data_IF_055614279698
#
_entry.id   IF_055614279698
#
_cell.length_a   1.000
_cell.length_b   1.000
_cell.length_c   1.000
_cell.angle_alpha   90.00
_cell.angle_beta   90.00
_cell.angle_gamma   90.00
#
_symmetry.space_group_name_H-M   'P 1'
#
loop_
_entity.id
_entity.type
_entity.pdbx_description
1 polymer ?
#
# COMPACT_ATOMS: atom_id res chain seq x y z
N UNK A 1 -31.27 10.20 16.27
CA UNK A 1 -30.87 9.46 16.93
C UNK A 1 -30.21 8.47 16.42
N UNK A 2 -30.44 8.32 15.25
CA UNK A 2 -30.22 6.95 14.72
C UNK A 2 -28.64 6.97 13.90
N UNK A 3 -28.00 7.84 14.24
CA UNK A 3 -26.51 8.13 13.86
C UNK A 3 -25.40 7.59 15.05
N UNK A 4 -25.88 7.62 16.09
CA UNK A 4 -24.94 7.14 17.31
C UNK A 4 -25.35 5.75 17.40
N UNK A 5 -26.22 5.01 17.06
CA UNK A 5 -26.65 4.16 16.94
C UNK A 5 -25.84 3.08 15.80
N UNK A 6 -25.45 3.12 14.88
CA UNK A 6 -24.51 3.26 13.50
C UNK A 6 -23.31 3.29 13.85
N UNK A 7 -22.53 4.60 13.78
CA UNK A 7 -21.13 4.63 15.29
C UNK A 7 -21.25 3.63 16.20
N UNK A 8 -22.25 3.55 16.98
CA UNK A 8 -21.72 2.63 18.33
C UNK A 8 -21.53 0.62 17.18
N UNK A 9 -22.27 0.74 16.58
CA UNK A 9 -22.55 -0.69 15.56
C UNK A 9 -21.19 -1.04 15.22
N UNK A 10 -20.11 0.26 14.67
CA UNK A 10 -19.08 0.44 13.94
C UNK A 10 -17.84 0.06 14.75
N UNK A 11 -17.93 0.60 16.09
CA UNK A 11 -16.62 0.32 17.05
C UNK A 11 -17.00 -0.91 17.67
N UNK A 12 -18.23 -1.20 18.01
CA UNK A 12 -18.21 -2.86 18.93
C UNK A 12 -18.22 -3.69 17.96
N UNK A 13 -18.06 -3.81 16.37
CA UNK A 13 -17.52 -4.63 15.08
C UNK A 13 -15.95 -4.71 15.44
N UNK A 14 -15.13 -3.67 15.51
CA UNK A 14 -13.99 -3.55 15.50
C UNK A 14 -13.39 -3.91 16.58
N UNK A 15 -13.75 -3.58 17.69
CA UNK A 15 -13.99 -3.80 19.32
C UNK A 15 -13.97 -5.64 19.42
N UNK A 16 -14.50 -6.09 18.81
CA UNK A 16 -15.15 -7.44 19.37
C UNK A 16 -13.93 -8.56 18.17
N UNK A 17 -13.40 -8.00 16.85
CA UNK A 17 -12.41 -8.69 15.77
C UNK A 17 -11.49 -8.55 17.22
N UNK A 18 -10.89 -7.16 17.27
CA UNK A 18 -10.06 -7.11 18.04
C UNK A 18 -9.62 -8.00 18.99
N UNK A 19 -10.94 -8.05 20.06
CA UNK A 19 -11.00 -8.97 21.20
C UNK A 19 -10.76 -10.44 20.79
N UNK A 20 -11.04 -11.11 19.58
CA UNK A 20 -11.34 -12.29 19.20
C UNK A 20 -9.62 -12.61 18.35
N UNK A 21 -9.42 -11.28 17.53
CA UNK A 21 -7.81 -11.75 17.03
C UNK A 21 -7.25 -11.86 18.28
N UNK A 22 -6.84 -10.48 19.35
CA UNK A 22 -6.12 -10.88 20.22
C UNK A 22 -5.81 -12.30 21.10
N UNK A 23 -7.00 -12.82 21.16
CA UNK A 23 -6.97 -13.99 21.97
C UNK A 23 -6.40 -15.61 21.45
N UNK A 24 -6.19 -15.51 20.35
CA UNK A 24 -5.44 -16.50 19.16
C UNK A 24 -4.86 -16.25 18.81
N UNK A 25 -3.55 -15.36 19.04
CA UNK A 25 -2.10 -15.10 18.90
C UNK A 25 -1.18 -15.84 19.26
N UNK A 26 -1.69 -17.01 19.49
CA UNK A 26 -0.08 -18.04 20.49
C UNK A 26 0.56 -18.66 19.32
N UNK A 27 -0.14 -19.33 17.94
CA UNK A 27 0.39 -20.27 17.11
C UNK A 27 0.89 -19.72 15.65
N UNK A 28 -0.01 -18.89 15.38
CA UNK A 28 -0.23 -18.74 13.75
C UNK A 28 -0.11 -17.20 13.85
N UNK A 29 1.10 -17.03 12.89
CA UNK A 29 0.83 -15.58 12.13
C UNK A 29 -0.21 -14.70 11.19
N UNK A 30 -0.74 -14.25 11.59
CA UNK A 30 -2.14 -13.41 10.85
C UNK A 30 -2.00 -12.72 10.13
N UNK A 31 -2.48 -12.44 9.02
CA UNK A 31 -2.80 -10.99 8.35
C UNK A 31 -4.17 -10.73 8.47
N UNK A 32 -4.32 -9.30 8.63
CA UNK A 32 -5.45 -8.91 8.87
C UNK A 32 -5.77 -7.55 7.84
N UNK A 33 -6.17 -7.01 7.02
CA UNK A 33 -6.53 -5.82 5.91
C UNK A 33 -7.50 -5.28 6.47
N UNK A 34 -7.59 -4.07 7.07
CA UNK A 34 -9.05 -3.12 7.67
C UNK A 34 -8.71 -1.82 7.18
N UNK A 35 -9.51 -2.25 5.45
CA UNK A 35 -10.35 -1.06 5.29
C UNK A 35 -11.89 -1.07 4.65
N UNK A 36 -12.43 0.15 4.64
CA UNK A 36 -13.64 -0.27 3.53
C UNK A 36 -13.79 -0.50 2.11
N UNK A 37 -14.38 -1.25 2.05
CA UNK A 37 -14.94 -1.29 0.43
C UNK A 37 -14.25 -0.38 -0.40
N UNK A 38 -14.93 1.14 0.31
CA UNK A 38 -14.65 2.01 -0.35
C UNK A 38 -14.50 2.99 0.36
N UNK A 39 -13.26 4.03 0.15
CA UNK A 39 -12.68 4.72 0.70
C UNK A 39 -12.31 6.32 -0.33
N UNK A 40 -12.27 7.17 0.01
CA UNK A 40 -12.43 8.73 -0.57
C UNK A 40 -10.95 9.04 -0.81
N UNK A 41 -10.51 9.80 -1.90
CA UNK A 41 -8.84 9.87 -1.88
C UNK A 41 -8.51 10.78 -0.30
N UNK A 42 -6.94 9.86 -0.07
CA UNK A 42 -7.05 10.73 1.10
C UNK A 42 -7.86 10.31 2.54
N UNK A 43 -8.51 9.03 2.31
CA UNK A 43 -8.93 8.52 3.62
C UNK A 43 -8.12 7.43 4.16
N UNK A 44 -7.49 7.26 5.43
CA UNK A 44 -6.90 6.15 5.57
C UNK A 44 -7.18 4.77 5.87
N UNK A 45 -6.15 3.35 5.38
CA UNK A 45 -6.19 2.29 5.16
C UNK A 45 -5.46 1.53 5.94
N UNK A 46 -5.36 0.34 6.88
CA UNK A 46 -5.00 -0.01 7.47
C UNK A 46 -5.04 -1.45 7.15
N UNK A 47 -3.67 -1.68 7.50
CA UNK A 47 -2.97 -3.20 7.58
C UNK A 47 -2.55 -3.76 9.00
N UNK A 48 -2.99 -4.36 9.21
CA UNK A 48 -2.99 -5.24 10.55
C UNK A 48 -1.66 -6.74 10.10
N UNK A 49 -0.95 -6.82 11.05
CA UNK A 49 0.11 -8.19 10.42
C UNK A 49 0.58 -8.31 11.75
N UNK A 50 -0.19 -9.67 12.38
CA UNK A 50 0.31 -10.41 13.72
C UNK A 50 1.40 -11.58 13.92
N UNK A 51 1.96 -11.75 14.85
CA UNK A 51 2.50 -12.53 15.23
C UNK A 51 3.87 -12.67 14.08
N UNK A 52 5.19 -11.36 14.00
CA UNK A 52 6.19 -11.64 13.27
C UNK A 52 7.38 -11.67 13.90
N UNK A 53 7.98 -13.20 13.27
CA UNK A 53 9.16 -13.19 14.51
C UNK A 53 10.28 -12.32 13.94
N UNK A 54 11.35 -12.65 14.88
CA UNK A 54 12.55 -11.72 14.15
C UNK A 54 13.25 -12.97 13.29
N UNK A 55 13.62 -12.71 12.08
CA UNK A 55 14.02 -12.99 10.91
C UNK A 55 13.16 -13.51 9.78
N UNK A 56 12.08 -13.18 9.88
CA UNK A 56 10.83 -13.40 8.96
C UNK A 56 11.13 -12.45 7.80
N UNK A 57 10.71 -13.07 6.85
CA UNK A 57 10.67 -12.43 5.32
C UNK A 57 9.26 -11.55 5.72
N UNK A 58 9.27 -10.27 5.23
CA UNK A 58 8.34 -9.57 5.13
C UNK A 58 8.47 -9.10 3.79
N UNK A 59 6.62 -8.68 3.05
CA UNK A 59 6.17 -8.06 2.07
C UNK A 59 4.93 -7.27 2.09
N UNK A 60 4.80 -6.35 1.85
CA UNK A 60 3.48 -5.49 1.46
C UNK A 60 3.78 -5.17 -0.59
N UNK A 61 2.37 -5.77 -1.19
CA UNK A 61 1.93 -5.18 -2.41
C UNK A 61 1.03 -4.29 -2.17
N UNK A 62 1.27 -3.25 -2.89
CA UNK A 62 0.30 -2.39 -3.24
C UNK A 62 -0.27 -2.42 -4.46
N UNK A 63 -1.19 -3.14 -5.20
CA UNK A 63 -1.41 -3.17 -6.25
C UNK A 63 -2.95 -2.24 -6.56
N UNK A 64 -2.71 -1.51 -7.75
CA UNK A 64 -3.60 -0.90 -8.28
C UNK A 64 -4.17 -0.71 -9.31
N UNK A 65 -5.07 -0.39 -10.08
CA UNK A 65 -5.31 0.81 -11.29
C UNK A 65 -5.68 1.76 -10.98
N UNK A 66 -4.90 3.22 -11.83
CA UNK A 66 -5.23 4.26 -11.15
C UNK A 66 -6.08 4.74 -12.39
N UNK A 67 -7.31 5.25 -12.58
CA UNK A 67 -7.86 6.23 -13.93
C UNK A 67 -7.45 7.38 -13.63
N UNK A 68 -6.90 8.12 -14.63
CA UNK A 68 -6.62 9.51 -15.38
C UNK A 68 -6.82 9.96 -16.64
N UNK A 69 -6.41 10.78 -17.00
CA UNK A 69 -6.58 11.28 -18.43
C UNK A 69 -5.42 10.97 -19.37
N UNK A 70 -5.34 10.31 -20.24
CA UNK A 70 -4.57 10.10 -21.64
C UNK A 70 -3.51 11.11 -21.97
N UNK A 71 -2.66 11.70 -21.52
CA UNK A 71 -1.82 12.66 -22.31
C UNK A 71 -1.75 13.34 -20.96
N UNK A 72 -2.25 13.35 -19.68
CA UNK A 72 -2.27 14.00 -18.86
C UNK A 72 -1.15 13.66 -17.66
N UNK A 73 -0.47 14.56 -16.99
CA UNK A 73 0.50 14.96 -16.15
C UNK A 73 -0.38 13.74 -14.77
N UNK A 74 0.17 12.88 -14.16
CA UNK A 74 -0.22 12.44 -12.64
C UNK A 74 0.88 12.79 -11.91
N UNK A 75 0.24 13.02 -10.81
CA UNK A 75 1.02 12.12 -9.61
C UNK A 75 0.14 11.50 -8.32
N UNK A 76 1.14 10.38 -8.18
CA UNK A 76 0.32 9.38 -7.36
C UNK A 76 1.15 9.69 -5.82
N UNK A 77 0.13 9.42 -5.24
CA UNK A 77 0.93 9.41 -3.60
C UNK A 77 0.81 8.21 -2.63
N UNK A 78 1.60 7.77 -2.08
CA UNK A 78 1.36 6.63 -0.79
C UNK A 78 1.55 7.68 0.49
N UNK A 79 0.76 8.39 1.23
CA UNK A 79 1.00 9.31 2.02
C UNK A 79 0.88 8.84 3.32
N UNK A 80 1.95 9.46 4.14
CA UNK A 80 1.89 8.22 5.84
C UNK A 80 2.25 6.73 5.78
N UNK A 81 2.94 6.36 4.79
CA UNK A 81 2.52 4.63 5.12
C UNK A 81 3.65 4.35 6.35
N UNK A 82 2.83 3.81 6.99
CA UNK A 82 3.51 3.79 8.58
C UNK A 82 4.20 2.46 8.38
N UNK A 83 5.48 2.17 8.48
CA UNK A 83 6.17 0.52 9.02
C UNK A 83 6.28 0.55 9.91
N UNK A 84 5.45 -0.20 10.72
CA UNK A 84 6.12 -0.40 12.12
C UNK A 84 7.17 -1.85 12.54
N UNK A 85 7.95 -1.89 11.33
CA UNK A 85 9.31 -2.97 11.40
C UNK A 85 10.37 -2.19 11.02
N UNK A 86 11.68 -2.77 11.73
CA UNK A 86 12.54 -2.96 10.84
C UNK A 86 12.88 -3.52 10.14
N UNK A 87 13.32 -3.25 9.38
CA UNK A 87 13.39 -3.78 7.92
C UNK A 87 14.92 -4.33 7.61
N UNK A 88 15.76 -5.59 7.08
CA UNK A 88 16.81 -5.83 6.82
C UNK A 88 17.07 -5.96 5.30
N UNK A 89 17.93 -5.59 4.59
CA UNK A 89 18.06 -5.92 3.20
C UNK A 89 17.00 -5.32 2.07
N UNK A 90 16.16 -4.22 2.74
CA UNK A 90 14.92 -3.96 2.09
C UNK A 90 15.30 -3.44 0.28
N UNK A 91 14.17 -4.53 0.05
CA UNK A 91 13.81 -3.98 -1.84
C UNK A 91 12.45 -2.99 -1.66
N UNK A 92 12.23 -2.09 -2.37
CA UNK A 92 11.39 -0.96 -2.92
C UNK A 92 11.47 -1.53 -4.11
N UNK A 93 10.12 -2.04 -4.46
CA UNK A 93 9.87 -2.10 -5.97
C UNK A 93 8.73 -1.02 -6.24
N UNK A 94 8.88 -0.42 -7.86
CA UNK A 94 7.51 0.22 -8.40
C UNK A 94 7.76 0.03 -9.99
N UNK A 95 6.36 -0.29 -10.13
CA UNK A 95 6.42 -0.76 -11.59
C UNK A 95 5.03 -0.06 -12.20
N UNK A 96 4.95 0.38 -13.18
CA UNK A 96 3.77 1.12 -13.59
C UNK A 96 4.05 0.91 -15.17
N UNK A 97 2.66 0.47 -15.83
CA UNK A 97 2.26 0.27 -17.25
C UNK A 97 1.84 1.15 -17.80
N UNK A 98 1.53 1.70 -19.07
CA UNK A 98 0.50 2.71 -19.92
C UNK A 98 1.37 4.46 -19.69
N UNK A 99 2.19 4.34 -19.54
CA UNK A 99 2.80 5.67 -19.78
C UNK A 99 3.22 5.96 -20.83
N UNK A 100 3.85 6.87 -21.17
CA UNK A 100 4.46 7.68 -22.37
C UNK A 100 5.49 7.47 -22.40
N UNK A 101 5.97 6.44 -23.55
CA UNK A 101 7.50 5.70 -23.77
C UNK A 101 8.06 7.52 -23.97
N UNK A 102 9.23 6.65 -23.21
CA UNK A 102 10.35 7.67 -22.97
C UNK A 102 10.37 9.03 -21.64
N UNK A 103 8.87 8.81 -21.46
CA UNK A 103 8.67 10.10 -20.77
C UNK A 103 9.08 10.16 -19.19
N UNK A 104 9.76 11.62 -18.41
CA UNK A 104 10.50 11.27 -17.29
C UNK A 104 9.27 10.82 -16.10
N UNK A 105 9.72 9.73 -15.48
CA UNK A 105 8.95 9.73 -14.38
C UNK A 105 10.29 10.29 -12.76
N UNK A 106 9.39 10.88 -12.02
CA UNK A 106 9.96 11.34 -10.61
C UNK A 106 9.75 10.30 -9.54
N UNK A 107 10.27 9.87 -8.77
CA UNK A 107 10.13 9.06 -7.35
C UNK A 107 10.90 9.47 -6.57
N UNK A 108 9.82 9.76 -5.28
CA UNK A 108 10.44 10.76 -4.27
C UNK A 108 10.22 9.50 -2.98
N UNK A 109 10.79 8.93 -1.98
CA UNK A 109 10.57 8.83 -0.75
C UNK A 109 11.05 9.82 0.61
N UNK A 110 10.31 10.77 1.19
CA UNK A 110 10.49 11.51 2.11
C UNK A 110 11.01 12.56 1.43
N UNK A 111 10.37 13.03 0.44
CA UNK A 111 11.01 14.43 -0.16
C UNK A 111 12.18 13.98 -0.80
N UNK A 112 13.43 13.16 -0.77
CA UNK A 112 14.44 12.78 -1.26
C UNK A 112 14.03 12.22 -2.65
N UNK A 113 14.66 12.67 -3.83
CA UNK A 113 14.40 11.96 -5.00
C UNK A 113 15.77 11.27 -5.05
N UNK A 114 14.96 9.78 -5.62
CA UNK A 114 15.68 8.61 -5.38
C UNK A 114 16.32 8.33 -7.09
N UNK A 115 16.10 8.62 -7.88
CA UNK A 115 16.12 8.63 -9.16
C UNK A 115 17.10 9.94 -9.68
N UNK A 116 18.39 10.12 -9.22
CA UNK A 116 19.47 11.37 -8.81
C UNK A 116 19.54 11.63 -10.26
N UNK A 117 19.25 10.60 -11.43
CA UNK A 117 19.68 11.23 -12.96
C UNK A 117 18.58 10.52 -13.56
N UNK A 118 18.15 10.36 -14.38
CA UNK A 118 16.92 9.79 -15.75
C UNK A 118 16.69 8.92 -15.12
N UNK A 119 15.14 8.43 -14.85
CA UNK A 119 14.35 7.28 -14.99
C UNK A 119 13.38 7.49 -16.05
N UNK A 120 13.20 6.94 -16.91
CA UNK A 120 11.93 7.17 -17.66
C UNK A 120 11.67 6.11 -18.20
N UNK A 121 9.70 5.83 -18.08
CA UNK A 121 9.73 5.05 -19.14
C UNK A 121 10.14 4.11 -20.38
N UNK A 122 10.28 3.12 -20.52
CA UNK A 122 10.95 2.64 -21.83
C UNK A 122 10.42 2.83 -22.88
N UNK A 123 10.57 1.99 -23.83
CA UNK A 123 10.18 2.48 -25.67
C UNK A 123 8.52 1.65 -25.09
N UNK A 124 8.16 1.01 -24.47
CA UNK A 124 7.14 0.28 -24.15
C UNK A 124 6.12 0.83 -23.29
N UNK A 125 6.28 2.35 -22.43
CA UNK A 125 5.62 2.52 -21.88
C UNK A 125 5.64 2.29 -20.25
N UNK A 126 6.44 1.23 -19.80
CA UNK A 126 6.39 0.39 -19.08
C UNK A 126 7.91 1.31 -17.97
N UNK A 127 7.43 1.23 -17.12
CA UNK A 127 8.34 1.34 -15.80
C UNK A 127 8.58 0.62 -14.46
N UNK A 128 10.06 0.36 -14.10
CA UNK A 128 10.20 -0.88 -13.52
C UNK A 128 11.12 -0.24 -12.77
N UNK A 129 11.43 0.08 -11.47
CA UNK A 129 12.22 0.19 -10.45
C UNK A 129 12.48 -0.23 -9.45
N UNK A 130 13.77 -0.90 -9.09
CA UNK A 130 13.73 -1.57 -7.44
C UNK A 130 15.21 -0.75 -7.25
N UNK A 131 15.10 -0.77 -5.71
CA UNK A 131 15.48 0.08 -4.53
C UNK A 131 16.13 -1.12 -3.92
N UNK A 132 17.59 -1.05 -3.81
CA UNK A 132 18.05 -1.84 -2.28
C UNK A 132 18.27 -0.75 -1.44
N UNK A 133 18.48 -1.12 -0.37
CA UNK A 133 18.95 -0.66 0.96
C UNK A 133 19.73 -1.51 1.47
N UNK A 134 20.26 -1.09 2.54
CA UNK A 134 21.20 -2.12 3.86
C UNK A 134 19.52 -2.17 4.82
N UNK A 135 19.24 -1.22 4.88
CA UNK A 135 18.12 -0.99 6.17
C UNK A 135 17.15 0.21 5.75
N UNK A 136 15.56 -0.23 6.40
CA UNK A 136 14.95 0.54 6.30
C UNK A 136 13.77 0.62 8.02
N UNK A 137 14.45 1.71 8.58
CA UNK A 137 14.00 1.76 9.86
C UNK A 137 12.75 1.64 10.04
N UNK A 138 11.63 1.57 10.96
CA UNK A 138 10.25 1.70 11.85
C UNK A 138 10.73 3.29 11.46
N UNK A 139 9.15 3.42 10.53
CA UNK A 139 8.62 4.73 10.75
C UNK A 139 7.71 5.23 9.62
N UNK A 140 7.51 6.64 9.38
CA UNK A 140 6.22 6.81 8.43
C UNK A 140 7.43 7.49 7.18
N UNK A 141 6.68 6.68 5.93
CA UNK A 141 7.13 7.15 4.54
C UNK A 141 6.34 7.89 4.04
N UNK A 142 6.23 8.77 2.87
CA UNK A 142 5.47 9.81 1.77
C UNK A 142 6.55 9.35 0.70
N UNK A 143 5.68 8.08 -0.02
CA UNK A 143 6.27 8.21 -1.36
C UNK A 143 5.15 8.68 -2.45
N UNK A 144 6.16 9.30 -3.44
CA UNK A 144 5.39 10.54 -4.67
C UNK A 144 5.71 9.91 -5.62
N UNK A 145 5.06 9.55 -6.75
CA UNK A 145 5.18 8.74 -8.25
C UNK A 145 4.50 9.50 -9.42
N UNK A 146 5.67 10.69 -9.81
CA UNK A 146 5.18 11.41 -10.62
C UNK A 146 5.26 10.76 -12.39
N UNK A 147 4.31 11.29 -13.18
CA UNK A 147 4.66 10.70 -14.64
C UNK A 147 3.67 11.35 -15.72
N UNK A 148 3.52 10.78 -17.08
CA UNK A 148 2.73 11.12 -18.03
C UNK A 148 2.04 10.02 -18.43
N UNK A 149 0.84 10.12 -18.43
CA UNK A 149 -0.38 8.55 -19.07
C UNK A 149 -0.91 8.45 -20.74
N UNK A 150 0.31 7.52 -21.04
CA UNK A 150 -0.30 7.36 -22.24
C UNK A 150 -1.97 6.62 -22.41
N UNK A 151 -2.22 6.33 -21.37
CA UNK A 151 -3.97 5.30 -21.21
C UNK A 151 -4.79 6.28 -20.27
N UNK A 152 -5.94 6.07 -19.98
CA UNK A 152 -6.86 6.37 -19.05
C UNK A 152 -6.74 5.39 -17.62
N UNK A 153 -5.90 4.41 -18.08
CA UNK A 153 -5.85 3.58 -17.01
C UNK A 153 -4.45 3.01 -16.95
N UNK A 154 -3.80 3.00 -15.57
CA UNK A 154 -2.77 2.84 -15.34
C UNK A 154 -2.22 1.86 -13.97
N UNK A 155 -2.16 0.23 -14.60
CA UNK A 155 -1.72 -0.57 -13.77
C UNK A 155 -0.27 -0.15 -12.61
N UNK A 156 -0.43 -0.14 -11.52
CA UNK A 156 0.34 0.27 -10.57
C UNK A 156 0.79 -0.88 -9.86
N UNK A 157 2.55 -1.08 -9.51
CA UNK A 157 2.47 -2.05 -8.28
C UNK A 157 3.42 -1.21 -7.60
N UNK A 158 3.16 -1.12 -6.34
CA UNK A 158 4.62 -0.87 -5.40
C UNK A 158 4.66 -2.29 -4.19
N UNK A 159 5.69 -1.92 -4.38
CA UNK A 159 6.25 -3.82 -3.34
C UNK A 159 7.33 -3.00 -2.32
N UNK A 160 7.14 -3.42 -1.19
CA UNK A 160 8.11 -3.35 -0.13
C UNK A 160 8.49 -4.63 0.72
N UNK A 161 9.36 -5.00 0.47
CA UNK A 161 10.02 -6.61 0.94
C UNK A 161 11.25 -6.99 1.13
N UNK A 162 11.53 -7.47 2.30
CA UNK A 162 12.79 -7.60 3.31
C UNK A 162 12.46 -8.53 4.27
N UNK A 163 13.63 -8.45 5.17
CA UNK A 163 13.54 -9.52 6.55
C UNK A 163 13.20 -8.50 7.87
N UNK A 164 11.84 -9.09 8.33
CA UNK A 164 12.17 -7.97 9.55
C UNK A 164 13.00 -8.33 10.77
N UNK A 165 13.70 -8.18 11.45
CA UNK A 165 14.69 -7.72 12.79
C UNK A 165 14.14 -7.88 14.16
N UNK A 166 13.06 -7.48 14.29
CA UNK A 166 12.22 -7.70 15.89
C UNK A 166 10.67 -8.70 15.84
N UNK A 167 11.05 -9.33 16.55
CA UNK A 167 9.53 -9.89 16.95
C UNK A 167 8.60 -9.16 17.30
N UNK A 168 7.59 -8.86 16.49
CA UNK A 168 6.27 -8.31 16.60
C UNK A 168 5.28 -8.80 16.77
N UNK A 169 4.19 -8.87 17.89
CA UNK A 169 3.06 -9.75 18.39
C UNK A 169 1.76 -8.94 17.50
N UNK A 170 1.83 -7.54 16.79
CA UNK A 170 1.14 -7.08 16.10
C UNK A 170 1.56 -5.65 15.25
N UNK A 171 2.12 -5.60 14.11
CA UNK A 171 2.12 -4.63 13.65
C UNK A 171 0.98 -3.86 12.84
N UNK A 172 1.05 -2.75 13.08
CA UNK A 172 -0.01 -1.99 12.61
C UNK A 172 0.94 -1.01 11.01
N UNK A 173 -0.25 -0.76 10.19
CA UNK A 173 0.44 -0.02 8.73
C UNK A 173 -0.92 0.42 8.07
N UNK A 174 -0.30 1.86 8.70
CA UNK A 174 -1.27 2.66 7.72
C UNK A 174 -0.83 3.56 7.04
N UNK A 175 -1.93 3.30 5.87
CA UNK A 175 -1.66 4.55 4.75
C UNK A 175 -3.07 5.39 4.16
N UNK A 176 -2.49 6.22 2.91
CA UNK A 176 -3.41 7.17 2.12
C UNK A 176 -2.67 6.90 1.27
N UNK A 177 -3.97 7.08 0.17
CA UNK A 177 -3.83 7.27 -1.42
C UNK A 177 -4.25 8.42 -2.18
N UNK A 178 -3.71 9.37 -2.69
CA UNK A 178 -4.13 10.31 -2.98
C UNK A 178 -3.82 10.51 -4.83
N UNK A 179 -4.50 11.52 -5.45
CA UNK A 179 -3.81 12.36 -6.67
C UNK A 179 -3.97 11.44 -8.23
N UNK A 180 -5.53 10.68 -7.68
CA UNK A 180 -6.39 10.72 -8.73
C UNK A 180 -7.91 10.56 -8.16
N UNK A 181 -8.75 10.67 -9.21
CA UNK A 181 -9.90 10.95 -9.02
C UNK A 181 -10.58 9.49 -8.76
N UNK A 182 -10.29 8.36 -9.04
CA UNK A 182 -10.85 7.25 -8.96
C UNK A 182 -9.86 6.02 -8.91
N UNK A 183 -9.99 4.59 -8.96
CA UNK A 183 -8.80 3.96 -8.72
C UNK A 183 -9.34 2.76 -8.05
N UNK A 184 -8.90 1.23 -8.12
CA UNK A 184 -9.22 0.20 -7.71
C UNK A 184 -7.96 -0.39 -7.21
N UNK A 185 -7.76 -0.78 -5.75
CA UNK A 185 -6.61 -1.27 -5.27
C UNK A 185 -6.95 -2.56 -5.05
N UNK A 186 -5.62 -3.37 -5.10
CA UNK A 186 -5.65 -4.77 -4.28
C UNK A 186 -4.33 -4.39 -3.34
N UNK A 187 -4.48 -4.58 -2.00
CA UNK A 187 -3.51 -5.10 -1.09
C UNK A 187 -3.23 -6.12 -0.53
N UNK A 188 -2.03 -6.71 -0.56
CA UNK A 188 -1.91 -8.06 -0.25
C UNK A 188 -0.18 -7.77 0.82
N UNK A 189 -0.54 -8.32 2.10
CA UNK A 189 0.77 -8.58 2.69
C UNK A 189 0.80 -9.77 3.16
N UNK A 190 2.53 -10.21 3.50
CA UNK A 190 3.11 -11.79 3.10
C UNK A 190 3.67 -11.41 4.41
N UNK A 191 3.64 -12.41 5.06
CA UNK A 191 5.02 -12.92 5.87
C UNK A 191 5.38 -14.50 6.44
N UNK A 192 6.66 -14.38 5.53
CA UNK A 192 7.21 -16.22 5.78
C UNK A 192 7.41 -16.80 6.89
N UNK A 193 6.42 -17.70 7.59
CA UNK A 193 7.58 -18.66 8.83
C UNK A 193 6.60 -20.39 7.90
N UNK A 194 5.72 -20.01 6.81
CA UNK A 194 4.93 -21.20 6.82
C UNK A 194 5.11 -21.78 5.67
N UNK A 195 4.35 -22.33 5.12
CA UNK A 195 4.40 -23.10 3.32
C UNK A 195 3.97 -21.48 2.27
N UNK A 196 4.37 -21.52 1.14
CA UNK A 196 5.12 -20.41 0.57
C UNK A 196 3.85 -20.05 -0.31
N UNK A 197 2.50 -20.50 -0.20
CA UNK A 197 1.59 -19.99 -0.76
C UNK A 197 -0.10 -20.12 0.47
N UNK A 198 0.68 -20.35 1.70
CA UNK A 198 -0.50 -20.20 2.97
C UNK A 198 -1.21 -18.80 3.29
N UNK A 199 -0.40 -17.90 3.72
CA UNK A 199 -1.53 -16.79 4.09
C UNK A 199 -0.97 -15.63 3.77
N UNK A 200 -1.99 -15.11 2.08
CA UNK A 200 -1.85 -14.03 1.37
C UNK A 200 -3.21 -13.66 1.68
N UNK A 201 -3.37 -13.15 2.53
CA UNK A 201 -4.74 -11.86 2.90
C UNK A 201 -4.34 -10.65 1.71
N UNK A 202 -5.00 -10.58 1.22
CA UNK A 202 -5.43 -9.65 -0.26
C UNK A 202 -7.46 -9.11 -0.20
N UNK A 203 -6.98 -7.68 0.25
CA UNK A 203 -7.76 -6.97 0.41
C UNK A 203 -7.97 -6.14 -0.61
N UNK A 204 -9.01 -6.34 -1.50
CA UNK A 204 -9.39 -5.20 -2.62
C UNK A 204 -10.13 -3.84 -1.83
N UNK A 205 -9.88 -2.74 -1.87
CA UNK A 205 -10.84 -1.59 -1.90
C UNK A 205 -10.67 -0.81 -3.33
N UNK A 206 -12.08 0.19 -3.30
CA UNK A 206 -11.90 1.15 -4.47
C UNK A 206 -12.22 2.15 -3.57
N UNK A 207 -10.99 3.40 -4.43
CA UNK A 207 -10.96 4.86 -4.04
C UNK A 207 -11.59 5.61 -5.19
N UNK A 208 -12.43 6.51 -4.67
CA UNK A 208 -13.18 6.94 -5.57
C UNK A 208 -13.88 8.50 -4.95
N UNK A 209 -14.05 9.22 -5.36
CA UNK A 209 -14.16 10.55 -4.96
C UNK A 209 -15.76 10.23 -5.15
N UNK A 210 -16.51 10.53 -4.04
CA UNK A 210 -18.02 11.06 -3.27
C UNK A 210 -18.55 11.65 -4.61
N UNK A 211 -18.53 11.62 -5.82
CA UNK A 211 -19.88 12.37 -6.72
C UNK A 211 -21.13 11.74 -5.82
N UNK A 212 -21.65 12.72 -5.67
CA UNK A 212 -23.25 12.21 -5.53
C UNK A 212 -23.99 12.57 -6.25
N UNK A 213 -24.53 11.43 -6.62
CA UNK A 213 -25.90 11.28 -7.72
C UNK A 213 -26.34 12.97 -7.85
N UNK A 214 -25.98 13.64 -8.71
CA UNK A 214 -27.50 14.33 -9.01
C UNK A 214 -28.20 13.86 -9.20
N UNK A 215 -29.32 14.17 -8.59
CA UNK A 215 -31.19 14.08 -9.08
C UNK A 215 -31.24 13.99 -10.28
#
# INVERSE_FOLDING_TARGET
>A
MMSILAGLKWSIGVLSIICLGILYFGTVSAVMVSSPDVVKPGEEVSIFIGNIKAGDPFKIDIIGNIKTEAGSFFSFKLNNLSLPLDITNPTLRINMNGLVPNSMLNVSVNQHKYNGALDTADATGLYDYEIDKPTMPEGNYDIEINGTAAKTQIPVTFTIRGTNVVAEPLAESTFSITGFSNGVFDVTSYVVNMEPDKYVEKKQFTVQDQLIAIK
#
